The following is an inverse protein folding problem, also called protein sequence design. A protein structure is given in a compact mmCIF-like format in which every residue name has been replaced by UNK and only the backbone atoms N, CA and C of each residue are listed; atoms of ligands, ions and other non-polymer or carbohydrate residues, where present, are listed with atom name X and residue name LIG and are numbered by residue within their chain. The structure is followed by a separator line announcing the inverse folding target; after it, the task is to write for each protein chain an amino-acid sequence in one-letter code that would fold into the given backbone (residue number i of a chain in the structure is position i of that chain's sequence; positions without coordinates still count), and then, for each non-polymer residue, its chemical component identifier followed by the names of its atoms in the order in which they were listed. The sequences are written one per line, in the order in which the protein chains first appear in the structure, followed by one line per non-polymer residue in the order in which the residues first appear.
data_IF_665316382227
#
_entry.id   IF_665316382227
#
_cell.length_a   1.000
_cell.length_b   1.000
_cell.length_c   1.000
_cell.angle_alpha   90.00
_cell.angle_beta   90.00
_cell.angle_gamma   90.00
#
_symmetry.space_group_name_H-M   'P 1'
#
loop_
_entity.id
_entity.type
_entity.pdbx_description
1 polymer ?
#
# COMPACT_ATOMS: atom_id res chain seq x y z
N UNK A 1 -18.53 -4.74 -19.28
CA UNK A 1 -18.25 -4.76 -17.91
C UNK A 1 -17.46 -3.69 -17.30
N UNK A 2 -17.75 -2.87 -16.31
CA UNK A 2 -17.01 -1.79 -15.75
C UNK A 2 -15.72 -2.07 -15.28
N UNK A 3 -14.70 -1.19 -15.48
CA UNK A 3 -13.38 -1.38 -15.14
C UNK A 3 -12.97 -1.08 -13.43
N UNK A 4 -12.41 -2.02 -13.05
CA UNK A 4 -11.82 -1.68 -11.18
C UNK A 4 -11.43 -0.13 -11.15
N UNK A 5 -11.13 0.53 -12.52
CA UNK A 5 -10.31 2.30 -12.62
C UNK A 5 -11.47 2.69 -12.53
N UNK A 6 -12.87 2.49 -12.76
CA UNK A 6 -13.79 3.00 -13.40
C UNK A 6 -14.69 3.40 -11.61
N UNK A 7 -13.86 2.65 -10.71
CA UNK A 7 -14.71 2.19 -9.61
C UNK A 7 -14.81 3.53 -8.97
N UNK A 8 -15.66 4.42 -8.02
CA UNK A 8 -14.88 5.27 -6.87
C UNK A 8 -14.23 5.00 -5.82
N UNK A 9 -13.37 5.69 -5.26
CA UNK A 9 -12.85 5.24 -3.37
C UNK A 9 -13.52 4.65 -3.23
N UNK A 10 -14.30 5.53 -2.26
CA UNK A 10 -15.47 5.03 -1.42
C UNK A 10 -16.70 3.94 -1.43
N UNK A 11 -16.19 3.53 -2.56
CA UNK A 11 -16.59 1.73 -3.20
C UNK A 11 -16.24 0.87 -3.18
N UNK A 12 -14.65 1.01 -2.67
CA UNK A 12 -13.64 -0.24 -2.25
C UNK A 12 -13.99 -0.53 -1.26
N UNK A 13 -13.70 -1.78 -1.20
CA UNK A 13 -13.52 -2.55 0.20
C UNK A 13 -12.17 -1.85 1.17
N UNK A 14 -12.14 -1.90 2.38
CA UNK A 14 -11.59 -1.22 3.43
C UNK A 14 -9.94 -1.61 2.92
N UNK A 15 -9.60 -2.60 2.99
CA UNK A 15 -7.91 -3.16 2.77
C UNK A 15 -7.51 -2.97 1.12
N UNK A 16 -8.56 -2.70 0.01
CA UNK A 16 -8.18 -2.39 -0.83
C UNK A 16 -7.90 -0.47 -0.80
N UNK A 17 -8.75 0.22 -0.39
CA UNK A 17 -8.89 1.65 0.10
C UNK A 17 -7.16 2.13 1.01
N UNK A 18 -6.84 0.78 1.55
CA UNK A 18 -5.58 0.99 2.31
C UNK A 18 -3.88 0.63 1.40
N UNK A 19 -4.16 -0.16 0.61
CA UNK A 19 -3.57 -1.20 -0.41
C UNK A 19 -3.31 0.65 -1.28
N UNK A 20 -4.25 1.20 -1.75
CA UNK A 20 -4.69 2.35 -3.11
C UNK A 20 -3.32 3.33 -2.12
N UNK A 21 -4.18 3.82 -0.92
CA UNK A 21 -3.45 4.95 -0.31
C UNK A 21 -1.72 4.56 0.23
N UNK A 22 -1.43 3.08 0.17
CA UNK A 22 -0.06 3.38 0.29
C UNK A 22 0.82 3.04 -1.30
N UNK A 23 0.15 2.76 -2.06
CA UNK A 23 0.65 2.93 -3.54
C UNK A 23 1.06 4.02 -4.14
N UNK A 24 -0.08 5.11 -3.61
CA UNK A 24 -0.13 6.42 -3.87
C UNK A 24 0.99 7.01 -2.95
N UNK A 25 1.32 6.78 -1.68
CA UNK A 25 2.63 7.25 -1.27
C UNK A 25 3.57 6.61 -1.35
N UNK A 26 4.12 5.42 -1.70
CA UNK A 26 5.05 5.06 -2.39
C UNK A 26 5.49 5.46 -3.47
N UNK A 27 4.07 5.90 -4.78
CA UNK A 27 4.79 6.13 -6.03
C UNK A 27 5.82 7.19 -6.36
N UNK A 28 6.11 8.16 -5.59
CA UNK A 28 7.09 8.99 -5.92
C UNK A 28 8.68 8.39 -5.20
N UNK A 29 8.65 7.31 -5.00
CA UNK A 29 10.07 6.59 -4.04
C UNK A 29 10.21 7.16 -2.97
N UNK A 30 9.94 7.88 -2.01
CA UNK A 30 10.08 8.54 -0.98
C UNK A 30 11.25 7.37 -0.38
N UNK A 31 12.21 7.93 0.34
CA UNK A 31 13.13 7.43 1.07
C UNK A 31 12.46 6.80 2.40
N UNK A 32 11.77 7.81 2.72
CA UNK A 32 11.01 7.32 4.25
C UNK A 32 9.66 7.73 3.89
N UNK A 33 8.77 6.59 4.35
CA UNK A 33 7.21 6.52 4.83
C UNK A 33 6.49 6.64 6.06
N UNK A 34 5.47 7.60 6.77
CA UNK A 34 5.03 7.83 7.61
C UNK A 34 3.46 6.59 7.57
N UNK A 35 3.23 5.80 8.47
CA UNK A 35 1.90 5.28 8.16
C UNK A 35 1.13 5.05 9.16
N UNK A 36 0.24 5.74 9.76
CA UNK A 36 -0.60 6.45 10.83
C UNK A 36 -1.87 5.16 10.63
N UNK A 37 -2.09 3.97 11.58
CA UNK A 37 -2.98 2.98 11.79
C UNK A 37 -3.49 2.46 10.30
N UNK A 38 -1.93 2.02 9.61
CA UNK A 38 -2.33 1.27 8.55
C UNK A 38 -2.98 0.31 8.01
N UNK A 39 -3.13 -0.44 8.89
CA UNK A 39 -4.41 -1.48 8.91
C UNK A 39 -5.46 -1.66 9.92
N UNK A 40 -5.87 -0.10 10.55
CA UNK A 40 -7.21 0.05 10.91
C UNK A 40 -8.48 -0.98 10.70
N UNK A 41 -9.41 -1.57 11.29
CA UNK A 41 -10.12 -2.22 10.90
C UNK A 41 -10.66 -3.32 9.66
N UNK A 42 -9.12 -3.74 9.43
CA UNK A 42 -9.37 -4.88 8.30
C UNK A 42 -9.11 -6.01 9.61
N UNK A 43 -9.81 -7.62 8.78
CA UNK A 43 -9.25 -8.65 9.16
C UNK A 43 -7.79 -8.80 9.50
N UNK A 44 -7.30 -9.87 10.43
CA UNK A 44 -6.33 -10.59 10.91
C UNK A 44 -5.49 -10.92 9.63
N UNK A 45 -6.28 -11.68 8.55
CA UNK A 45 -5.57 -11.98 7.46
C UNK A 45 -5.06 -11.38 6.88
N UNK A 46 -6.12 -9.87 6.16
CA UNK A 46 -5.68 -8.96 5.21
C UNK A 46 -4.65 -8.23 6.12
N UNK A 47 -4.90 -7.54 7.29
CA UNK A 47 -3.67 -7.45 7.94
C UNK A 47 -1.72 -7.64 7.86
N UNK A 48 -2.15 -9.18 8.00
CA UNK A 48 -0.55 -9.76 7.38
C UNK A 48 -0.39 -9.65 6.09
N UNK A 49 -1.32 -10.00 4.77
CA UNK A 49 -0.90 -9.61 3.90
C UNK A 49 -0.42 -8.14 3.52
N UNK A 50 -0.70 -7.39 4.18
CA UNK A 50 -0.58 -5.86 3.94
C UNK A 50 0.69 -5.36 4.13
N UNK A 51 1.04 -6.15 5.25
CA UNK A 51 1.98 -6.29 5.99
C UNK A 51 3.23 -6.23 5.10
N UNK A 52 3.42 -7.84 4.72
CA UNK A 52 4.07 -8.35 3.88
C UNK A 52 4.25 -7.20 2.34
N UNK A 53 3.35 -7.19 2.07
CA UNK A 53 3.26 -6.06 0.52
C UNK A 53 4.20 -4.94 1.27
N UNK A 54 3.84 -4.29 2.40
CA UNK A 54 5.16 -3.03 2.86
C UNK A 54 6.57 -4.07 2.48
N UNK A 55 6.88 -4.93 3.54
CA UNK A 55 7.98 -5.62 3.88
C UNK A 55 8.40 -5.51 2.03
N UNK A 56 7.96 -6.24 0.94
CA UNK A 56 8.63 -6.50 -0.03
C UNK A 56 8.51 -5.00 -1.15
N UNK A 57 7.86 -4.14 -1.15
CA UNK A 57 8.34 -2.75 -1.50
C UNK A 57 9.30 -2.24 -0.83
N UNK A 58 10.07 -2.31 0.58
CA UNK A 58 10.95 -1.26 0.88
C UNK A 58 11.86 -2.10 0.90
N UNK A 59 12.40 -3.51 0.84
CA UNK A 59 13.37 -4.58 0.47
C UNK A 59 13.98 -4.05 -1.30
N UNK A 60 12.54 -3.78 -2.28
CA UNK A 60 13.29 -3.47 -3.62
C UNK A 60 13.45 -1.95 -3.52
N UNK A 61 13.24 -0.89 -2.86
CA UNK A 61 13.42 0.00 -2.50
C UNK A 61 14.72 0.38 -1.68
N UNK A 62 15.25 -0.61 -0.99
CA UNK A 62 16.56 -0.56 -0.43
C UNK A 62 17.66 -1.34 -1.01
N UNK A 63 17.12 -1.74 -2.13
CA UNK A 63 19.12 -2.32 -3.09
C UNK A 63 19.99 -1.01 -3.35
N UNK A 64 20.85 -1.67 -2.70
CA UNK A 64 21.99 -0.72 -2.80
C UNK A 64 21.89 -0.51 -4.36
N UNK A 65 22.09 0.98 -5.37
CA UNK A 65 22.19 1.33 -6.57
C UNK A 65 20.88 2.29 -6.58
N UNK A 66 20.07 2.59 -5.45
CA UNK A 66 18.89 3.64 -5.78
C UNK A 66 19.37 4.50 -4.75
N UNK A 67 20.41 5.01 -4.44
CA UNK A 67 20.65 5.90 -3.07
C UNK A 67 21.48 6.65 -3.28
N UNK A 68 21.51 7.29 -4.71
CA UNK A 68 22.80 7.71 -5.17
C UNK A 68 21.74 9.13 -5.90
#
# INVERSE_FOLDING_TARGET
MVSVADVRLASLPLGWKQKLAFSVAILHEPKIVFLDEPTGGVDPVTMRRFWEMIYEVFIQLARPGRME
#
